data_IF_430898643445
#
_entry.id   IF_430898643445
#
_cell.length_a   1.000
_cell.length_b   1.000
_cell.length_c   1.000
_cell.angle_alpha   90.00
_cell.angle_beta   90.00
_cell.angle_gamma   90.00
#
_symmetry.space_group_name_H-M   'P 1'
#
loop_
_entity.id
_entity.type
_entity.pdbx_description
1 polymer ?
#
# COMPACT_ATOMS: atom_id res chain seq x y z
N UNK A 1 29.53 -14.06 -26.51
CA UNK A 1 29.41 -12.88 -25.78
C UNK A 1 27.35 -12.40 -25.87
N UNK A 2 26.76 -13.39 -26.76
CA UNK A 2 25.45 -13.34 -26.64
C UNK A 2 25.10 -13.79 -25.49
N UNK A 3 25.58 -15.00 -25.48
CA UNK A 3 25.07 -16.04 -23.94
C UNK A 3 25.15 -15.36 -22.77
N UNK A 4 26.60 -14.06 -22.75
CA UNK A 4 26.70 -13.62 -21.61
C UNK A 4 26.15 -12.56 -21.40
N UNK A 5 25.48 -11.95 -22.40
CA UNK A 5 24.13 -10.87 -22.15
C UNK A 5 22.74 -11.28 -22.05
N UNK A 6 23.06 -12.73 -22.53
CA UNK A 6 20.84 -13.36 -22.01
C UNK A 6 21.38 -13.67 -20.59
N UNK A 7 22.03 -14.39 -20.12
CA UNK A 7 22.29 -15.00 -18.87
C UNK A 7 22.04 -13.82 -18.17
N UNK A 8 22.80 -12.42 -18.06
CA UNK A 8 22.96 -10.47 -17.17
C UNK A 8 21.45 -10.46 -17.57
N UNK A 9 20.81 -10.37 -18.57
CA UNK A 9 19.38 -9.92 -18.44
C UNK A 9 17.98 -10.74 -17.85
N UNK A 10 18.32 -12.50 -18.10
CA UNK A 10 17.73 -12.77 -16.79
C UNK A 10 18.33 -13.24 -15.49
N UNK A 11 19.53 -12.65 -14.94
CA UNK A 11 19.74 -12.62 -13.99
C UNK A 11 19.04 -11.05 -13.17
N UNK A 12 19.41 -10.07 -13.99
CA UNK A 12 18.73 -8.75 -13.42
C UNK A 12 17.32 -8.81 -13.29
N UNK A 13 16.59 -9.65 -14.34
CA UNK A 13 15.17 -9.49 -14.37
C UNK A 13 14.67 -10.70 -13.16
N UNK A 14 14.96 -11.37 -13.64
CA UNK A 14 14.84 -12.58 -12.02
C UNK A 14 14.87 -11.46 -11.02
N UNK A 15 15.99 -11.37 -10.25
CA UNK A 15 16.41 -10.69 -9.00
C UNK A 15 15.04 -9.29 -9.21
N UNK A 16 15.00 -8.73 -10.16
CA UNK A 16 14.49 -7.34 -10.00
C UNK A 16 12.83 -8.12 -9.88
N UNK A 17 12.20 -9.43 -10.73
CA UNK A 17 10.32 -9.90 -10.31
C UNK A 17 11.33 -10.01 -8.50
N UNK A 18 11.68 -10.84 -8.37
CA UNK A 18 11.88 -11.27 -6.36
C UNK A 18 11.96 -9.87 -5.71
N UNK A 19 12.82 -8.71 -6.30
CA UNK A 19 12.49 -7.91 -5.57
C UNK A 19 10.89 -7.34 -5.41
N UNK A 20 10.78 -7.35 -6.36
CA UNK A 20 9.20 -6.54 -6.38
C UNK A 20 7.99 -7.62 -5.82
N UNK A 21 8.35 -8.65 -6.14
CA UNK A 21 7.64 -9.87 -5.03
C UNK A 21 8.01 -10.00 -3.39
N UNK A 22 8.98 -9.96 -2.85
CA UNK A 22 9.21 -9.48 -1.60
C UNK A 22 8.36 -8.07 -0.79
N UNK A 23 8.79 -6.83 -1.74
CA UNK A 23 8.15 -5.77 -1.70
C UNK A 23 6.53 -6.03 -1.80
N UNK A 24 5.82 -6.64 -2.61
CA UNK A 24 4.60 -6.88 -2.53
C UNK A 24 4.07 -7.47 -1.69
N UNK A 25 4.73 -8.25 -0.59
CA UNK A 25 4.52 -9.15 0.73
C UNK A 25 4.77 -8.41 2.06
N UNK A 26 5.44 -7.32 1.84
CA UNK A 26 6.43 -6.29 2.72
C UNK A 26 7.50 -7.11 3.48
N UNK A 27 8.23 -8.00 2.64
CA UNK A 27 9.55 -8.67 3.18
C UNK A 27 10.80 -8.02 2.19
N UNK A 28 10.51 -7.13 1.96
CA UNK A 28 11.54 -6.22 0.95
C UNK A 28 12.90 -5.57 1.75
N UNK A 29 14.07 -6.15 1.49
CA UNK A 29 15.30 -5.50 2.34
C UNK A 29 15.74 -4.04 1.72
N UNK A 30 16.38 -3.37 2.05
CA UNK A 30 17.06 -1.56 1.55
C UNK A 30 17.26 -2.22 0.65
N UNK A 31 18.71 -3.24 1.01
CA UNK A 31 19.82 -3.60 0.29
C UNK A 31 19.53 -4.52 -1.07
N UNK A 32 18.57 -5.25 -0.76
CA UNK A 32 17.95 -5.85 -1.89
C UNK A 32 17.00 -4.88 -3.33
N UNK A 33 16.24 -3.94 -2.61
CA UNK A 33 15.85 -2.65 -3.37
C UNK A 33 16.77 -2.44 -4.08
N UNK A 34 17.63 -1.30 -3.17
CA UNK A 34 19.03 -0.33 -4.13
C UNK A 34 19.89 -1.28 -4.97
N UNK A 35 19.81 -2.40 -4.70
CA UNK A 35 20.86 -3.68 -5.50
C UNK A 35 20.02 -3.22 -7.06
N UNK A 36 18.74 -3.85 -6.93
CA UNK A 36 17.71 -4.15 -7.75
C UNK A 36 17.76 -2.66 -8.68
N UNK A 37 17.35 -1.56 -8.17
CA UNK A 37 16.99 -0.32 -8.72
C UNK A 37 18.51 -0.25 -9.38
N UNK A 38 19.48 -0.47 -8.98
CA UNK A 38 20.58 -0.04 -10.02
C UNK A 38 21.14 -1.52 -10.77
N UNK A 39 21.14 -2.22 -11.00
CA UNK A 39 21.65 -3.30 -11.74
C UNK A 39 20.42 -3.16 -13.03
N UNK A 40 19.07 -3.50 -12.13
CA UNK A 40 17.99 -3.25 -13.81
C UNK A 40 18.44 -2.68 -14.62
N UNK A 41 18.16 -1.32 -14.51
CA UNK A 41 18.36 -0.41 -15.66
C UNK A 41 19.63 -0.12 -16.08
N UNK A 42 20.95 -0.56 -15.58
CA UNK A 42 22.26 -0.40 -16.25
C UNK A 42 21.75 -1.85 -17.60
N UNK A 43 21.68 -3.12 -16.66
CA UNK A 43 21.35 -3.92 -17.45
C UNK A 43 20.45 -3.79 -18.90
N UNK A 44 19.22 -2.61 -18.04
CA UNK A 44 18.49 -2.65 -19.68
C UNK A 44 18.84 -1.63 -20.67
N UNK A 45 19.62 -0.90 -20.35
CA UNK A 45 20.32 0.09 -21.07
C UNK A 45 21.91 -0.60 -21.91
N UNK A 46 22.48 -1.59 -21.32
CA UNK A 46 22.94 -2.38 -22.25
C UNK A 46 22.27 -3.46 -22.76
N UNK A 47 21.42 -3.91 -23.19
CA UNK A 47 20.77 -4.46 -23.69
C UNK A 47 20.02 -3.94 -25.09
N UNK A 48 19.70 -2.60 -25.00
CA UNK A 48 19.20 -1.31 -25.49
C UNK A 48 20.45 -1.28 -26.38
N UNK A 49 21.64 -0.95 -25.73
CA UNK A 49 22.54 -0.76 -26.76
C UNK A 49 22.71 -2.08 -27.73
N UNK A 50 22.57 -3.08 -27.06
CA UNK A 50 22.77 -4.71 -27.80
C UNK A 50 21.69 -5.06 -29.13
N UNK A 51 20.59 -4.40 -28.89
CA UNK A 51 19.37 -4.21 -29.88
C UNK A 51 19.71 -3.58 -31.10
N UNK A 52 20.78 -2.42 -30.68
CA UNK A 52 21.36 -2.03 -32.42
C UNK A 52 22.46 -3.12 -33.27
N UNK A 53 22.90 -4.11 -32.73
CA UNK A 53 23.95 -5.09 -32.89
C UNK A 53 23.05 -6.45 -33.08
N UNK A 54 21.51 -6.33 -33.78
CA UNK A 54 20.50 -7.01 -34.24
C UNK A 54 20.89 -8.19 -32.89
N UNK A 55 20.90 -7.95 -31.54
CA UNK A 55 20.79 -8.98 -30.24
C UNK A 55 19.58 -9.05 -29.47
N UNK A 56 18.40 -8.99 -29.95
CA UNK A 56 17.08 -8.33 -29.25
C UNK A 56 16.69 -9.58 -28.10
N UNK A 57 17.17 -10.63 -28.00
CA UNK A 57 16.56 -11.92 -26.97
C UNK A 57 16.75 -11.04 -25.46
N UNK A 58 17.74 -10.12 -24.89
CA UNK A 58 18.11 -9.32 -23.67
C UNK A 58 16.74 -8.44 -23.83
N UNK A 59 16.77 -7.69 -24.57
CA UNK A 59 15.79 -6.36 -24.20
C UNK A 59 14.41 -7.02 -24.16
N UNK A 60 13.92 -8.24 -24.96
CA UNK A 60 12.83 -9.09 -24.76
C UNK A 60 12.65 -9.49 -23.45
N UNK A 61 13.56 -10.23 -22.85
CA UNK A 61 13.69 -10.59 -21.11
C UNK A 61 12.90 -9.49 -20.29
N UNK A 62 13.74 -8.23 -20.86
CA UNK A 62 13.75 -7.15 -19.34
C UNK A 62 12.08 -6.59 -19.73
N UNK A 63 11.69 -6.74 -21.14
CA UNK A 63 9.94 -5.95 -21.29
C UNK A 63 9.16 -6.52 -21.17
N UNK A 64 9.26 -8.03 -20.75
CA UNK A 64 8.72 -9.27 -20.34
C UNK A 64 8.53 -8.82 -18.71
N UNK A 65 9.79 -8.58 -18.34
CA UNK A 65 9.52 -8.70 -16.44
C UNK A 65 9.23 -7.12 -16.06
N UNK A 66 9.03 -6.28 -17.30
CA UNK A 66 8.73 -4.79 -16.96
C UNK A 66 7.06 -4.98 -16.57
N UNK A 67 6.29 -5.90 -17.77
CA UNK A 67 5.04 -6.32 -18.16
C UNK A 67 4.62 -7.27 -17.10
N UNK A 68 5.31 -8.10 -16.32
CA UNK A 68 5.02 -8.89 -15.32
C UNK A 68 4.84 -7.83 -13.80
N UNK A 69 5.76 -7.15 -13.51
CA UNK A 69 5.38 -5.99 -12.70
C UNK A 69 4.19 -5.58 -13.06
N UNK A 70 4.06 -5.08 -14.15
CA UNK A 70 2.75 -3.66 -14.27
C UNK A 70 1.49 -4.09 -14.51
N UNK A 71 1.60 -5.69 -15.12
CA UNK A 71 0.00 -6.59 -14.73
C UNK A 71 0.15 -6.45 -13.45
N UNK A 72 0.43 -6.43 -12.33
CA UNK A 72 -0.05 -6.19 -10.74
C UNK A 72 -0.86 -5.88 -10.71
N UNK A 73 -2.24 -5.97 -10.36
CA UNK A 73 -3.44 -5.08 -10.32
C UNK A 73 -3.22 -4.48 -8.89
N UNK A 74 -3.67 -3.07 -8.67
CA UNK A 74 -3.51 -2.31 -7.10
C UNK A 74 -4.55 -3.27 -6.55
N UNK A 75 -5.61 -3.08 -6.87
CA UNK A 75 -6.38 -3.75 -5.93
C UNK A 75 -5.98 -4.89 -5.33
N UNK A 76 -4.95 -5.99 -5.55
CA UNK A 76 -4.70 -7.14 -5.25
C UNK A 76 -3.48 -6.70 -4.39
N UNK A 77 -2.58 -5.58 -4.45
CA UNK A 77 -1.61 -5.18 -3.58
C UNK A 77 -1.98 -4.54 -2.38
N UNK A 78 -3.69 -4.07 -2.43
CA UNK A 78 -4.06 -3.17 -1.04
C UNK A 78 -4.62 -4.53 0.12
N UNK A 79 -5.32 -5.89 -0.98
CA UNK A 79 -5.85 -7.14 -0.62
C UNK A 79 -4.75 -7.60 0.39
N UNK A 80 -3.40 -7.72 -0.21
CA UNK A 80 -2.28 -8.39 0.27
C UNK A 80 -1.70 -7.49 1.44
N UNK A 81 -1.70 -6.19 1.39
CA UNK A 81 -1.77 -5.38 2.38
C UNK A 81 -2.82 -5.69 3.74
N UNK A 82 -3.55 -5.67 3.10
CA UNK A 82 -4.64 -5.50 4.45
C UNK A 82 -4.33 -6.92 5.28
N UNK A 83 -4.57 -8.08 4.91
CA UNK A 83 -4.06 -9.67 5.29
C UNK A 83 -2.50 -9.75 5.92
N UNK A 84 -1.36 -9.10 5.39
CA UNK A 84 -0.30 -9.41 5.71
C UNK A 84 -0.26 -8.12 7.19
N UNK A 85 -1.24 -7.36 7.08
CA UNK A 85 -1.20 -6.53 8.56
C UNK A 85 -2.26 -6.34 9.63
N UNK A 86 -2.86 -7.07 9.36
CA UNK A 86 -4.44 -7.30 9.95
C UNK A 86 -3.83 -7.53 11.63
N UNK A 87 -3.35 -8.32 11.89
CA UNK A 87 -2.96 -8.69 13.52
C UNK A 87 -2.71 -7.36 13.94
N UNK A 88 -1.47 -6.58 13.57
CA UNK A 88 -1.01 -5.56 14.16
C UNK A 88 -1.73 -4.77 13.96
N UNK A 89 -2.81 -4.54 12.88
CA UNK A 89 -3.60 -3.39 13.17
C UNK A 89 -4.62 -3.56 14.21
N UNK A 90 -5.17 -5.18 14.46
CA UNK A 90 -5.49 -5.35 15.63
C UNK A 90 -5.12 -4.81 16.94
N UNK A 91 -3.58 -5.23 17.03
CA UNK A 91 -3.19 -4.97 18.49
C UNK A 91 -2.90 -3.37 18.30
N UNK A 92 -3.00 -2.39 17.25
CA UNK A 92 -3.24 -0.82 17.72
C UNK A 92 -3.99 -1.04 17.81
N UNK A 93 -5.27 -1.66 17.54
CA UNK A 93 -6.35 -1.01 17.85
C UNK A 93 -6.68 -1.11 19.35
N UNK A 94 -6.54 -2.18 19.96
CA UNK A 94 -6.30 -2.43 21.29
C UNK A 94 -5.78 -1.78 22.44
N UNK A 95 -4.61 -1.57 21.51
CA UNK A 95 -3.60 -0.34 22.29
C UNK A 95 -4.28 0.91 22.42
N UNK A 96 -4.78 1.46 21.65
CA UNK A 96 -5.92 2.96 21.13
C UNK A 96 -6.90 2.68 22.28
N UNK A 97 -8.13 1.47 22.42
CA UNK A 97 -8.56 1.36 23.16
C UNK A 97 -8.36 1.90 24.71
N UNK A 98 -7.21 0.88 25.30
CA UNK A 98 -6.24 0.74 26.16
C UNK A 98 -5.23 1.91 26.98
N UNK A 99 -5.73 3.40 25.74
CA UNK A 99 -4.74 4.75 25.80
C UNK A 99 -3.36 4.38 25.82
N UNK A 100 -2.89 3.57 25.53
CA UNK A 100 -1.12 3.32 25.67
C UNK A 100 -0.28 3.75 24.81
N UNK A 101 -0.99 4.19 23.75
CA UNK A 101 -0.25 5.03 22.31
C UNK A 101 -0.63 6.33 23.30
N UNK A 102 0.63 7.34 22.61
CA UNK A 102 0.65 8.40 23.32
C UNK A 102 -0.24 9.18 21.93
N UNK A 103 -1.14 10.17 22.53
CA UNK A 103 -1.37 11.37 21.63
C UNK A 103 -0.78 12.17 21.26
N UNK A 104 -0.63 12.36 20.14
CA UNK A 104 0.66 14.09 19.59
C UNK A 104 -0.38 15.19 19.85
N UNK A 105 0.27 16.03 19.99
CA UNK A 105 -0.60 17.46 20.38
C UNK A 105 -1.02 17.86 18.94
N UNK A 106 -2.26 18.53 19.57
CA UNK A 106 -3.06 18.65 18.21
C UNK A 106 -2.72 20.36 17.38
N UNK A 107 -1.97 20.28 16.63
CA UNK A 107 -1.02 21.15 15.63
C UNK A 107 -2.27 21.71 14.93
N UNK A 108 -3.09 21.90 14.68
CA UNK A 108 -4.05 22.14 13.94
C UNK A 108 -5.43 22.11 14.34
N UNK A 109 -6.18 21.94 15.35
CA UNK A 109 -7.39 21.83 15.89
C UNK A 109 -8.70 21.01 15.61
N UNK A 110 -8.23 20.12 15.22
CA UNK A 110 -9.36 19.52 14.17
C UNK A 110 -10.10 18.69 14.75
N UNK A 111 -11.51 19.22 14.91
CA UNK A 111 -12.81 18.40 15.27
C UNK A 111 -13.19 17.29 14.47
N UNK A 112 -12.64 16.44 15.15
CA UNK A 112 -12.64 14.54 14.41
C UNK A 112 -11.67 13.64 14.73
N UNK A 113 -10.53 13.82 14.45
CA UNK A 113 -9.71 12.81 14.49
C UNK A 113 -8.23 13.22 15.26
N UNK A 114 -7.89 12.93 16.18
CA UNK A 114 -6.27 12.78 17.22
C UNK A 114 -5.49 11.91 16.42
N UNK A 115 -4.38 12.93 15.81
CA UNK A 115 -3.00 11.86 15.55
C UNK A 115 -2.43 11.41 17.04
N UNK A 116 -2.09 9.90 16.63
CA UNK A 116 -1.64 8.96 18.06
C UNK A 116 0.17 8.31 17.47
N UNK A 117 0.94 8.55 18.26
CA UNK A 117 2.10 8.15 17.44
C UNK A 117 2.06 6.65 17.11
N UNK A 118 2.90 6.22 16.28
CA UNK A 118 2.88 4.96 15.46
C UNK A 118 3.80 4.35 16.67
N UNK A 119 3.66 3.10 17.10
CA UNK A 119 4.61 2.63 17.93
C UNK A 119 5.82 1.34 16.85
N UNK A 120 6.59 1.77 18.00
CA UNK A 120 8.16 0.99 17.51
C UNK A 120 7.41 -0.79 17.02
N UNK A 121 7.73 -0.82 15.58
CA UNK A 121 7.55 -2.21 14.85
C UNK A 121 6.48 -2.46 14.28
N UNK A 122 5.76 -1.24 13.95
CA UNK A 122 4.20 -1.62 13.49
C UNK A 122 4.26 0.13 12.48
N UNK A 123 5.60 -0.03 12.11
CA UNK A 123 5.17 1.40 10.94
C UNK A 123 5.16 0.56 9.59
N UNK A 124 5.28 -0.12 9.25
CA UNK A 124 4.66 -1.04 8.05
C UNK A 124 3.03 -1.73 7.96
N UNK A 125 2.83 -1.39 9.24
CA UNK A 125 1.36 -1.62 9.03
C UNK A 125 0.58 -0.32 9.35
N UNK A 126 1.07 0.64 9.17
CA UNK A 126 0.53 2.37 9.51
C UNK A 126 0.95 2.88 8.44
N UNK A 127 1.82 2.42 7.77
CA UNK A 127 2.69 3.27 6.56
C UNK A 127 2.95 4.92 6.67
N UNK A 128 3.02 5.22 8.24
CA UNK A 128 2.30 6.52 8.70
C UNK A 128 3.42 6.56 10.03
N UNK A 129 4.02 7.72 10.22
CA UNK A 129 4.71 8.05 11.70
C UNK A 129 3.60 8.38 12.43
N UNK A 130 2.56 8.58 12.60
CA UNK A 130 1.29 8.76 12.93
C UNK A 130 -0.18 7.95 12.22
N UNK A 131 -0.86 7.93 13.59
CA UNK A 131 -2.32 7.22 12.93
C UNK A 131 -2.96 8.18 13.61
N UNK A 132 -4.56 8.05 12.93
CA UNK A 132 -5.29 8.92 12.80
C UNK A 132 -6.59 7.87 13.19
N UNK A 133 -7.29 8.52 14.40
CA UNK A 133 -8.18 7.56 15.22
C UNK A 133 -9.50 9.19 16.22
N UNK A 134 -10.68 8.51 15.76
CA UNK A 134 -11.38 9.20 16.26
C UNK A 134 -11.88 8.17 17.52
N UNK A 135 -12.06 8.74 18.70
CA UNK A 135 -12.52 8.56 19.58
C UNK A 135 -13.51 9.49 20.05
N UNK A 136 -15.28 9.05 19.94
CA UNK A 136 -16.23 9.46 20.01
C UNK A 136 -17.02 9.04 21.39
N UNK A 137 -16.70 7.98 21.83
CA UNK A 137 -16.71 7.57 23.22
C UNK A 137 -16.03 6.35 23.45
N UNK A 138 -15.89 5.33 24.73
CA UNK A 138 -15.47 4.12 25.46
C UNK A 138 -15.41 3.17 24.47
N UNK A 139 -17.09 3.14 23.67
CA UNK A 139 -17.38 2.07 22.29
C UNK A 139 -17.35 2.71 21.17
N UNK A 140 -17.06 3.77 21.22
CA UNK A 140 -17.00 4.14 19.18
C UNK A 140 -15.65 4.97 19.10
N UNK A 141 -14.91 3.95 18.55
CA UNK A 141 -13.68 4.24 17.88
C UNK A 141 -13.47 3.86 16.58
N UNK A 142 -12.84 4.54 16.12
CA UNK A 142 -12.65 4.48 14.27
C UNK A 142 -11.39 4.90 14.10
N UNK A 143 -10.28 3.68 13.72
CA UNK A 143 -8.85 4.37 13.24
C UNK A 143 -8.76 3.93 12.12
N UNK A 144 -8.45 5.25 11.28
CA UNK A 144 -7.25 4.60 9.89
C UNK A 144 -5.93 4.35 10.00
N UNK A 145 -5.87 3.68 8.86
CA UNK A 145 -4.36 2.97 8.41
C UNK A 145 -4.59 2.72 6.94
N UNK A 146 -2.92 3.35 6.08
CA UNK A 146 -3.22 3.81 4.74
C UNK A 146 -2.69 2.18 4.14
N UNK A 147 -3.20 2.23 3.31
CA UNK A 147 -3.22 0.97 2.53
C UNK A 147 -1.65 0.88 1.31
N UNK A 148 -1.57 1.95 1.03
CA UNK A 148 -0.23 1.95 0.01
C UNK A 148 0.39 3.61 0.33
N UNK A 149 1.94 3.91 -0.02
CA UNK A 149 2.65 4.74 0.01
C UNK A 149 1.98 5.68 -1.17
N UNK A 150 1.86 6.83 -1.09
CA UNK A 150 1.54 8.27 -1.79
C UNK A 150 2.07 7.79 -2.87
N UNK A 151 1.60 7.58 -3.96
CA UNK A 151 2.55 7.18 -5.02
C UNK A 151 2.91 9.02 -5.68
N UNK A 152 4.52 8.83 -6.01
CA UNK A 152 5.59 9.54 -5.95
C UNK A 152 4.71 10.63 -7.16
N UNK A 153 3.69 10.46 -8.15
CA UNK A 153 3.31 11.67 -9.06
C UNK A 153 2.27 11.82 -8.53
N UNK A 154 1.41 11.41 -7.93
CA UNK A 154 0.34 12.05 -6.95
C UNK A 154 0.37 12.87 -5.98
N UNK A 155 0.30 14.69 -7.01
CA UNK A 155 0.60 15.57 -5.80
C UNK A 155 -0.81 16.07 -4.54
N UNK A 156 -2.08 15.40 -5.47
CA UNK A 156 -3.12 15.41 -4.49
C UNK A 156 -3.13 14.54 -3.52
N UNK A 157 -1.98 13.86 -3.30
CA UNK A 157 -2.04 12.42 -2.20
C UNK A 157 -2.95 11.36 -2.92
N UNK A 158 -3.24 10.42 -2.08
CA UNK A 158 -3.50 9.19 -2.15
C UNK A 158 -4.00 9.15 -1.05
N UNK A 159 -5.71 9.20 -0.76
CA UNK A 159 -6.24 9.20 0.80
C UNK A 159 -7.18 7.87 0.52
N UNK A 160 -6.36 6.71 -0.03
CA UNK A 160 -6.82 5.32 0.13
C UNK A 160 -6.32 4.48 1.29
N UNK A 161 -6.80 3.94 1.68
CA UNK A 161 -6.87 3.04 3.12
C UNK A 161 -8.12 2.29 3.99
N UNK A 162 -7.20 1.57 5.12
CA UNK A 162 -8.14 1.05 6.17
C UNK A 162 -8.68 1.49 6.90
N UNK A 163 -10.25 1.54 7.56
CA UNK A 163 -11.06 2.61 8.71
C UNK A 163 -11.35 0.85 9.27
N UNK A 164 -11.14 1.06 10.37
CA UNK A 164 -11.95 0.28 11.84
C UNK A 164 -12.76 0.39 12.29
N UNK A 165 -13.74 0.02 12.66
CA UNK A 165 -14.98 0.35 13.37
C UNK A 165 -15.25 -0.49 14.56
N UNK A 166 -15.33 -0.01 16.25
CA UNK A 166 -15.57 -0.90 16.88
C UNK A 166 -16.93 -1.32 16.85
N UNK A 167 -18.02 -0.30 16.54
CA UNK A 167 -18.86 -0.92 16.77
C UNK A 167 -19.56 -1.80 15.43
N UNK A 168 -19.08 -2.13 13.83
CA UNK A 168 -19.50 -2.86 13.00
C UNK A 168 -19.83 -1.96 12.16
N UNK A 169 -20.07 -0.73 12.38
CA UNK A 169 -20.94 0.16 11.85
C UNK A 169 -19.65 1.79 11.20
N UNK A 170 -20.03 1.76 9.58
CA UNK A 170 -19.22 2.96 9.35
C UNK A 170 -19.57 4.21 9.70
N UNK A 171 -18.71 5.25 10.10
CA UNK A 171 -19.43 6.20 10.27
C UNK A 171 -19.40 7.39 8.98
N UNK A 172 -20.74 7.94 8.88
CA UNK A 172 -20.79 8.83 7.85
C UNK A 172 -19.20 9.39 7.79
N UNK A 173 -19.39 10.02 6.25
CA UNK A 173 -17.94 10.44 5.73
C UNK A 173 -17.95 11.79 6.67
N UNK A 174 -18.88 12.68 6.83
CA UNK A 174 -19.44 13.84 7.44
C UNK A 174 -18.91 13.95 8.81
N UNK A 175 -18.72 12.37 9.42
CA UNK A 175 -18.24 12.36 10.63
C UNK A 175 -16.90 12.40 11.15
N UNK A 176 -16.59 11.80 9.43
CA UNK A 176 -14.91 11.74 9.63
C UNK A 176 -14.49 13.07 8.75
N UNK A 177 -14.92 14.26 8.70
CA UNK A 177 -14.56 15.37 8.23
C UNK A 177 -13.44 14.90 7.25
N UNK A 178 -13.70 13.73 6.50
CA UNK A 178 -12.69 13.51 5.13
C UNK A 178 -13.32 13.41 3.87
N UNK A 179 -12.13 13.88 2.93
CA UNK A 179 -12.46 13.51 1.53
C UNK A 179 -12.31 12.37 0.91
N UNK A 180 -12.98 11.16 1.44
CA UNK A 180 -13.42 10.26 0.98
C UNK A 180 -14.84 9.71 0.12
N UNK A 181 -14.51 9.59 -0.85
CA UNK A 181 -16.13 9.36 -1.88
C UNK A 181 -16.85 8.46 -1.62
N UNK A 182 -16.21 7.39 -1.44
CA UNK A 182 -17.06 6.00 -0.76
C UNK A 182 -16.64 5.09 -0.06
N UNK A 183 -16.88 3.89 0.46
CA UNK A 183 -16.33 2.61 1.33
C UNK A 183 -16.86 1.56 0.92
N UNK A 184 -16.27 0.08 0.94
CA UNK A 184 -16.75 -1.14 0.76
C UNK A 184 -16.47 -2.00 2.42
N UNK A 185 -17.63 -2.31 2.80
CA UNK A 185 -17.01 -3.13 3.70
C UNK A 185 -16.07 -4.57 3.33
N UNK A 186 -15.44 -4.34 4.01
CA UNK A 186 -13.89 -5.65 3.58
C UNK A 186 -13.70 -7.10 5.08
N UNK A 187 -14.54 -6.89 5.79
CA UNK A 187 -14.55 -7.74 7.42
C UNK A 187 -15.60 -6.73 8.20
N UNK A 188 -15.26 -7.67 8.84
CA UNK A 188 -16.29 -7.56 10.26
C UNK A 188 -16.43 -5.98 10.66
N UNK A 189 -15.47 -5.79 11.13
CA UNK A 189 -15.11 -4.05 11.81
C UNK A 189 -14.25 -3.56 10.88
N UNK A 190 -14.24 -3.96 9.24
CA UNK A 190 -13.13 -3.17 8.68
C UNK A 190 -14.16 -3.07 7.40
N UNK A 191 -13.49 -1.72 6.86
CA UNK A 191 -13.49 -0.91 5.92
C UNK A 191 -12.37 -0.54 4.93
N UNK A 192 -12.52 -0.70 3.95
CA UNK A 192 -11.36 0.12 2.40
C UNK A 192 -12.77 1.36 1.56
N UNK A 193 -11.51 2.55 2.33
CA UNK A 193 -11.90 3.76 1.88
C UNK A 193 -10.63 4.31 0.84
N UNK A 194 -11.24 4.99 -0.03
CA UNK A 194 -10.69 5.74 -1.48
C UNK A 194 -11.07 7.15 -1.64
N UNK A 195 -10.74 7.68 -2.03
CA UNK A 195 -11.09 9.08 -2.59
C UNK A 195 -10.21 9.24 -4.25
N UNK A 196 -10.77 7.89 -4.95
CA UNK A 196 -11.01 7.04 -6.42
C UNK A 196 -12.15 6.48 -6.44
N UNK A 197 -13.60 6.35 -7.09
CA UNK A 197 -14.20 5.75 -7.13
C UNK A 197 -14.52 4.70 -8.30
N UNK A 198 -13.65 5.07 -9.28
CA UNK A 198 -13.44 4.09 -10.04
C UNK A 198 -12.27 2.81 -9.94
N UNK A 199 -11.74 3.10 -8.66
CA UNK A 199 -10.51 2.26 -8.18
C UNK A 199 -11.35 1.20 -7.18
N UNK A 200 -12.18 2.20 -6.04
CA UNK A 200 -12.95 1.23 -5.58
C UNK A 200 -13.93 0.00 -6.12
N UNK A 201 -14.33 0.60 -6.96
CA UNK A 201 -15.44 -0.22 -8.49
C UNK A 201 -14.41 -1.33 -8.58
N UNK A 202 -12.84 -1.13 -9.45
CA UNK A 202 -12.25 -2.25 -9.62
C UNK A 202 -11.64 -3.16 -8.56
N UNK A 203 -11.90 -3.23 -7.42
CA UNK A 203 -11.41 -3.81 -6.26
C UNK A 203 -12.51 -4.93 -5.80
N UNK A 204 -13.33 -5.47 -6.73
CA UNK A 204 -14.30 -6.46 -6.49
C UNK A 204 -13.84 -8.25 -6.54
N UNK A 205 -12.19 -8.10 -6.38
CA UNK A 205 -11.89 -9.73 -6.86
C UNK A 205 -12.21 -10.83 -5.41
N UNK A 206 -11.67 -9.51 -4.00
CA UNK A 206 -11.84 -9.98 -2.77
C UNK A 206 -13.07 -9.18 -2.25
N UNK A 207 -13.20 -8.34 -2.27
CA UNK A 207 -13.48 -6.73 -1.86
C UNK A 207 -15.37 -6.80 -2.30
N UNK A 208 -16.01 -7.61 -2.82
CA UNK A 208 -17.45 -7.81 -2.73
C UNK A 208 -18.25 -7.23 -1.76
N UNK A 209 -18.42 -5.98 -1.62
CA UNK A 209 -19.29 -4.90 -1.07
C UNK A 209 -20.11 -4.26 -2.09
N UNK A 210 -21.31 -3.67 -1.82
CA UNK A 210 -22.06 -2.55 -2.60
C UNK A 210 -20.74 -1.42 -1.89
N UNK A 211 -20.82 -0.69 -3.33
CA UNK A 211 -19.88 0.49 -2.51
C UNK A 211 -21.67 1.84 -2.05
N UNK A 212 -21.09 2.10 -0.80
CA UNK A 212 -22.10 3.11 0.25
C UNK A 212 -21.42 4.24 -0.27
N UNK A 213 -22.26 4.89 -0.85
CA UNK A 213 -21.97 6.57 -0.84
C UNK A 213 -23.07 7.64 0.00
N UNK A 214 -22.40 8.71 0.70
CA UNK A 214 -22.89 9.43 1.75
C UNK A 214 -23.07 10.59 0.88
#
# INVERSE_FOLDING_TARGET
MQKNILLLALFSSGFYLLDHGLDFIDKGSQLIRLFSNYFFPVTFIASIYFLFKKKWIGIVVHIAALFLVAAIPDHLQADVNFYMHKEKREEIVEMLKNDTIQKEPDIYGNKGFFNYRTPEGYETAVRSATIRAAKHSDEELYVFFQSADVPVFKFDGLEEGFVYSSTGEFPSPKKFNSYYYGYKKIDDNWYFVSDDEDRLREMCVHYCGEIIND
#
